data_IF_499173278787
#
_entry.id   IF_499173278787
#
_cell.length_a   1.000
_cell.length_b   1.000
_cell.length_c   1.000
_cell.angle_alpha   90.00
_cell.angle_beta   90.00
_cell.angle_gamma   90.00
#
_symmetry.space_group_name_H-M   'P 1'
#
loop_
_entity.id
_entity.type
_entity.pdbx_description
1 polymer ?
#
# COMPACT_ATOMS: atom_id res chain seq x y z
N UNK A 1 -17.64 -11.41 20.89
CA UNK A 1 -18.56 -12.04 20.44
C UNK A 1 -19.18 -13.23 21.44
N UNK A 2 -18.44 -14.05 21.85
CA UNK A 2 -18.34 -14.95 22.95
C UNK A 2 -18.69 -15.18 23.68
N UNK A 3 -18.76 -14.14 24.86
CA UNK A 3 -19.58 -13.98 26.04
C UNK A 3 -20.72 -13.20 25.69
N UNK A 4 -21.33 -12.56 24.77
CA UNK A 4 -22.47 -12.04 24.75
C UNK A 4 -23.42 -13.08 23.92
N UNK A 5 -22.76 -14.53 23.04
CA UNK A 5 -23.39 -15.57 22.76
C UNK A 5 -23.48 -15.97 24.19
N UNK A 6 -22.77 -16.85 25.23
CA UNK A 6 -22.72 -18.00 26.15
C UNK A 6 -23.22 -16.94 27.27
N UNK A 7 -24.43 -15.32 26.97
CA UNK A 7 -25.17 -14.85 28.32
C UNK A 7 -26.05 -15.14 27.61
N UNK A 8 -26.83 -14.97 26.33
CA UNK A 8 -27.90 -14.75 25.69
C UNK A 8 -28.38 -15.98 25.47
N UNK A 9 -27.52 -17.38 24.63
CA UNK A 9 -28.06 -18.26 23.69
C UNK A 9 -29.55 -19.02 23.94
N UNK A 10 -29.49 -18.69 25.85
CA UNK A 10 -31.17 -19.78 25.72
C UNK A 10 -32.15 -18.56 25.32
N UNK A 11 -32.00 -17.21 24.72
CA UNK A 11 -33.34 -16.68 24.70
C UNK A 11 -32.86 -16.19 23.16
N UNK A 12 -31.94 -17.28 22.39
CA UNK A 12 -32.27 -16.86 20.36
C UNK A 12 -32.96 -17.95 20.00
N UNK A 13 -33.76 -17.49 19.12
CA UNK A 13 -34.97 -18.53 18.56
C UNK A 13 -33.98 -18.50 17.26
N UNK A 14 -33.72 -17.95 16.18
CA UNK A 14 -33.28 -17.58 14.77
C UNK A 14 -31.78 -17.00 15.14
N UNK A 15 -30.85 -17.92 15.02
CA UNK A 15 -29.50 -17.35 14.61
C UNK A 15 -28.57 -17.25 13.70
N UNK A 16 -28.53 -16.18 12.63
CA UNK A 16 -27.77 -16.12 11.66
C UNK A 16 -25.99 -15.64 11.84
N UNK A 17 -25.11 -16.30 11.85
CA UNK A 17 -23.97 -15.89 12.19
C UNK A 17 -22.88 -15.53 10.58
N UNK A 18 -22.23 -14.62 10.63
CA UNK A 18 -21.85 -14.06 9.59
C UNK A 18 -20.30 -14.03 10.03
N UNK A 19 -19.38 -14.85 9.55
CA UNK A 19 -18.38 -14.74 10.07
C UNK A 19 -17.33 -13.51 8.99
N UNK A 20 -17.21 -12.89 8.63
CA UNK A 20 -16.41 -11.75 8.05
C UNK A 20 -15.00 -11.58 8.76
N UNK A 21 -14.76 -11.22 9.43
CA UNK A 21 -13.79 -11.28 10.58
C UNK A 21 -13.12 -11.71 11.39
N UNK A 22 -12.19 -12.48 11.48
CA UNK A 22 -11.28 -13.27 12.63
C UNK A 22 -11.09 -12.54 13.98
N UNK A 23 -11.33 -12.60 14.71
CA UNK A 23 -10.60 -12.28 15.98
C UNK A 23 -10.04 -10.72 15.74
N UNK A 24 -10.30 -10.22 15.02
CA UNK A 24 -10.31 -8.42 14.46
C UNK A 24 -11.15 -7.56 14.98
N UNK A 25 -10.87 -6.14 15.49
CA UNK A 25 -11.69 -5.15 16.42
C UNK A 25 -11.94 -4.01 15.00
N UNK A 26 -10.61 -3.68 13.92
CA UNK A 26 -10.17 -3.38 13.05
C UNK A 26 -11.28 -3.76 11.92
N UNK A 27 -12.38 -3.16 11.57
CA UNK A 27 -13.34 -3.72 10.13
C UNK A 27 -12.01 -3.13 8.62
N UNK A 28 -12.59 -3.70 7.62
CA UNK A 28 -12.58 -2.99 6.25
C UNK A 28 -13.08 -2.05 6.12
N UNK A 29 -12.16 -1.00 5.54
CA UNK A 29 -12.73 -0.04 4.87
C UNK A 29 -14.19 0.20 4.34
N UNK A 30 -15.20 1.27 4.53
CA UNK A 30 -16.30 1.57 3.67
C UNK A 30 -16.07 2.02 2.39
N UNK A 31 -16.39 1.13 1.14
CA UNK A 31 -15.87 1.64 0.36
C UNK A 31 -17.17 2.68 -0.99
N UNK A 32 -18.29 2.99 -0.62
CA UNK A 32 -19.33 3.13 -0.59
C UNK A 32 -19.27 4.61 -1.64
N UNK A 33 -18.08 5.37 -0.77
CA UNK A 33 -17.95 6.67 -1.07
C UNK A 33 -16.83 7.03 -2.33
N UNK A 34 -15.73 5.84 -2.56
CA UNK A 34 -14.67 5.96 -2.97
C UNK A 34 -14.55 5.74 -4.17
N UNK A 35 -14.46 6.78 -5.00
CA UNK A 35 -14.15 7.31 -6.46
C UNK A 35 -12.82 6.42 -6.92
N UNK A 36 -12.65 5.35 -6.79
CA UNK A 36 -11.35 4.20 -7.25
C UNK A 36 -12.05 2.86 -7.75
N UNK A 37 -10.72 2.66 -8.89
CA UNK A 37 -11.72 1.22 -8.86
C UNK A 37 -10.79 0.42 -7.80
N UNK A 38 -11.36 -0.59 -7.28
CA UNK A 38 -10.58 -1.53 -6.35
C UNK A 38 -11.41 -3.07 -6.72
N UNK A 39 -10.05 -3.85 -6.90
CA UNK A 39 -10.85 -5.04 -7.31
C UNK A 39 -10.95 -5.83 -6.37
N UNK A 40 -11.85 -7.04 -6.73
CA UNK A 40 -12.19 -8.23 -5.76
C UNK A 40 -10.97 -8.86 -4.92
N UNK A 41 -11.22 -9.41 -3.61
CA UNK A 41 -9.80 -9.49 -2.74
C UNK A 41 -9.17 -8.24 -2.49
N UNK A 42 -9.08 -7.39 -2.68
CA UNK A 42 -8.16 -6.12 -2.64
C UNK A 42 -8.72 -6.07 -0.38
N UNK A 43 -8.09 -6.09 0.36
CA UNK A 43 -8.25 -5.83 1.56
C UNK A 43 -7.48 -4.66 1.90
N UNK A 44 -8.51 -3.43 2.43
CA UNK A 44 -8.15 -2.23 2.98
C UNK A 44 -8.90 -1.92 3.96
N UNK A 45 -7.98 -1.70 5.45
CA UNK A 45 -8.55 -1.29 6.16
C UNK A 45 -8.94 0.34 6.45
N UNK A 46 -9.70 0.14 7.28
CA UNK A 46 -10.64 1.55 7.68
C UNK A 46 -9.55 1.99 8.44
N UNK A 47 -9.66 3.61 8.28
CA UNK A 47 -8.26 4.70 8.24
C UNK A 47 -7.29 4.50 7.30
N UNK A 48 -7.54 3.98 6.17
CA UNK A 48 -6.93 4.25 5.01
C UNK A 48 -7.39 5.15 4.27
N UNK A 49 -6.81 5.55 3.74
CA UNK A 49 -7.15 7.11 2.60
C UNK A 49 -6.77 6.25 1.22
N UNK A 50 -8.03 6.32 0.15
CA UNK A 50 -7.69 6.36 -1.20
C UNK A 50 -8.46 7.62 -2.24
N UNK A 51 -7.34 7.79 -2.53
CA UNK A 51 -8.06 9.53 -3.47
C UNK A 51 -8.57 8.69 -4.60
N UNK A 52 -9.21 9.86 -5.54
CA UNK A 52 -10.03 9.57 -6.73
C UNK A 52 -9.31 9.22 -7.86
N UNK A 53 -9.37 8.30 -8.41
CA UNK A 53 -8.56 7.53 -9.45
C UNK A 53 -8.04 6.40 -9.52
N UNK A 54 -7.70 6.37 -7.73
CA UNK A 54 -6.87 4.89 -7.66
C UNK A 54 -7.25 3.77 -8.47
N UNK A 55 -6.41 3.22 -8.37
CA UNK A 55 -6.72 1.46 -8.96
C UNK A 55 -6.06 0.50 -7.71
N UNK A 56 -6.68 -0.25 -6.93
CA UNK A 56 -6.22 -0.78 -6.01
C UNK A 56 -6.13 -2.61 -6.87
N UNK A 57 -5.49 -3.78 -7.15
CA UNK A 57 -5.80 -4.49 -8.00
C UNK A 57 -6.23 -5.80 -6.79
N UNK A 58 -6.38 -7.03 -7.83
CA UNK A 58 -6.80 -8.36 -6.41
C UNK A 58 -5.41 -8.52 -5.97
N UNK A 59 -5.90 -8.38 -3.87
CA UNK A 59 -4.98 -9.29 -3.20
C UNK A 59 -3.90 -8.46 -2.47
N UNK A 60 -4.06 -6.74 -3.27
CA UNK A 60 -3.38 -5.76 -2.51
C UNK A 60 -3.88 -5.57 -1.06
N UNK A 61 -2.51 -5.72 -0.06
CA UNK A 61 -3.16 -5.15 1.23
C UNK A 61 -2.77 -4.04 1.51
N UNK A 62 -4.11 -2.81 2.50
CA UNK A 62 -3.51 -1.78 2.58
C UNK A 62 -3.62 -1.83 3.77
N UNK A 63 -2.78 -1.15 4.94
CA UNK A 63 -2.99 -0.90 6.03
C UNK A 63 -3.58 0.46 6.72
N UNK A 64 -4.00 0.48 7.83
CA UNK A 64 -4.35 1.98 8.69
C UNK A 64 -3.37 2.72 8.50
N UNK A 65 -4.04 4.33 8.33
CA UNK A 65 -3.58 4.83 8.07
C UNK A 65 -2.32 5.38 6.80
N UNK A 66 -2.77 4.34 5.90
CA UNK A 66 -1.67 4.46 4.54
C UNK A 66 -2.26 5.32 3.66
N UNK A 67 -2.23 5.78 2.85
CA UNK A 67 -2.87 6.85 1.61
C UNK A 67 -1.92 6.60 0.66
N UNK A 68 -3.31 6.28 -0.56
CA UNK A 68 -2.89 6.04 -1.93
C UNK A 68 -3.48 7.21 -2.68
N UNK A 69 -2.15 8.03 -2.74
CA UNK A 69 -2.81 8.78 -3.62
C UNK A 69 -3.60 9.25 -5.22
N UNK A 70 -3.93 10.01 -5.79
CA UNK A 70 -4.90 10.60 -6.69
C UNK A 70 -4.39 10.00 -8.34
N UNK A 71 -4.94 8.87 -8.68
CA UNK A 71 -4.54 8.21 -9.83
C UNK A 71 -3.69 6.91 -10.00
N UNK A 72 -3.34 6.54 -8.68
CA UNK A 72 -1.45 5.74 -8.00
C UNK A 72 -2.22 4.53 -8.45
N UNK A 73 -1.54 3.85 -8.90
CA UNK A 73 -1.87 2.47 -9.10
C UNK A 73 -1.02 1.27 -8.12
N UNK A 74 -1.72 0.69 -6.68
CA UNK A 74 -1.38 -0.74 -6.17
C UNK A 74 -1.65 -1.69 -6.67
N UNK A 75 -0.53 -2.91 -7.85
CA UNK A 75 -0.96 -4.09 -8.31
C UNK A 75 -1.20 -4.71 -7.55
N UNK A 76 -1.32 -6.01 -8.44
CA UNK A 76 -1.48 -7.14 -7.71
C UNK A 76 -0.44 -7.58 -6.25
N UNK A 77 -1.08 -7.80 -5.26
CA UNK A 77 -0.71 -8.17 -4.04
C UNK A 77 0.62 -7.94 -3.34
N UNK A 78 0.31 -6.62 -3.46
CA UNK A 78 1.12 -5.28 -3.45
C UNK A 78 1.17 -5.25 -1.69
N UNK A 79 1.86 -4.44 -0.90
CA UNK A 79 1.40 -4.49 0.15
C UNK A 79 1.83 -2.94 1.15
N UNK A 80 0.72 -1.68 1.54
CA UNK A 80 1.44 -0.86 2.17
C UNK A 80 0.88 -1.38 3.48
N UNK A 81 2.25 -1.26 3.93
CA UNK A 81 2.10 -1.06 5.89
C UNK A 81 1.88 0.34 6.35
N UNK A 82 1.15 0.13 7.45
CA UNK A 82 0.72 1.15 8.21
C UNK A 82 1.69 2.80 7.90
N UNK A 83 0.70 3.63 7.81
CA UNK A 83 0.60 5.00 7.43
C UNK A 83 1.71 4.93 6.08
N UNK A 84 2.17 4.21 5.94
CA UNK A 84 3.05 4.52 4.54
C UNK A 84 2.38 4.85 3.38
N UNK A 85 2.49 6.09 2.26
CA UNK A 85 2.07 7.11 1.92
C UNK A 85 2.66 6.99 0.38
N UNK A 86 1.95 6.97 -0.66
CA UNK A 86 2.44 7.07 -1.86
C UNK A 86 1.19 8.84 -2.30
N UNK A 87 2.29 9.30 -3.38
CA UNK A 87 1.88 10.57 -3.66
C UNK A 87 0.86 9.93 -5.13
N UNK A 88 0.59 11.30 -6.03
CA UNK A 88 0.03 11.14 -7.03
C UNK A 88 0.55 10.11 -8.72
N UNK A 89 -0.08 9.69 -9.41
CA UNK A 89 -0.04 8.91 -10.48
C UNK A 89 1.95 7.55 -9.74
N UNK A 90 1.66 7.26 -8.85
CA UNK A 90 2.45 6.42 -8.55
C UNK A 90 2.39 5.06 -8.89
N UNK A 91 3.26 3.90 -9.63
CA UNK A 91 3.16 2.88 -9.95
C UNK A 91 4.02 2.03 -8.45
N UNK A 92 3.09 1.47 -8.24
CA UNK A 92 3.68 -0.15 -6.75
C UNK A 92 3.16 -1.12 -7.17
N UNK A 93 4.39 -1.46 -8.08
CA UNK A 93 4.24 -3.04 -8.97
C UNK A 93 3.91 -4.18 -7.76
N UNK A 94 3.92 -5.55 -8.64
CA UNK A 94 3.38 -6.85 -8.17
C UNK A 94 4.12 -7.03 -7.11
N UNK A 95 3.62 -7.47 -5.85
CA UNK A 95 3.94 -8.23 -5.07
C UNK A 95 5.35 -7.26 -4.19
N UNK A 96 4.70 -5.74 -4.32
CA UNK A 96 6.41 -4.98 -3.47
C UNK A 96 5.72 -4.66 -2.24
N UNK A 97 6.37 -4.32 -1.36
CA UNK A 97 6.19 -4.11 -0.14
C UNK A 97 6.83 -2.51 0.56
N UNK A 98 5.85 -1.17 0.78
CA UNK A 98 5.63 -0.40 1.28
C UNK A 98 6.29 -0.79 3.38
N UNK A 99 6.89 -0.62 3.74
CA UNK A 99 7.12 -1.18 5.00
C UNK A 99 6.11 -0.18 6.11
N UNK A 100 5.93 -1.07 6.90
CA UNK A 100 4.54 0.09 7.70
C UNK A 100 5.34 0.27 8.85
N UNK A 101 5.25 1.83 9.41
CA UNK A 101 5.67 1.90 10.73
C UNK A 101 4.53 2.65 11.61
N UNK A 102 3.83 2.04 12.94
CA UNK A 102 2.36 2.24 13.37
C UNK A 102 3.00 2.93 14.75
N UNK A 103 4.28 2.05 15.66
CA UNK A 103 4.89 2.50 16.43
C UNK A 103 6.38 2.88 16.69
N UNK A 104 6.77 3.87 16.95
CA UNK A 104 6.04 4.89 17.97
C UNK A 104 5.52 5.71 16.82
N UNK A 105 4.70 6.69 17.32
CA UNK A 105 4.02 7.55 16.34
C UNK A 105 5.26 8.87 15.25
N UNK A 106 6.06 8.94 16.54
CA UNK A 106 7.12 9.53 16.14
C UNK A 106 8.09 9.21 14.80
N UNK A 107 8.00 7.82 15.03
CA UNK A 107 8.63 6.95 13.45
C UNK A 107 7.98 7.37 12.49
N UNK A 108 9.07 7.67 11.03
CA UNK A 108 8.97 7.95 10.25
C UNK A 108 8.27 7.18 9.30
N UNK A 109 7.12 7.09 8.47
CA UNK A 109 6.91 5.99 7.73
C UNK A 109 7.53 6.51 6.23
N UNK A 110 6.99 5.27 5.33
CA UNK A 110 7.75 5.25 4.06
C UNK A 110 7.00 6.44 3.38
N UNK A 111 7.65 7.04 2.31
CA UNK A 111 6.92 8.19 1.86
C UNK A 111 7.41 7.89 0.32
N UNK A 112 6.47 7.90 -0.63
CA UNK A 112 6.75 7.35 -2.06
C UNK A 112 5.96 8.87 -2.78
N UNK A 113 6.44 9.91 -3.39
CA UNK A 113 6.55 10.95 -3.84
C UNK A 113 5.89 10.57 -5.37
N UNK A 114 5.16 11.95 -5.97
CA UNK A 114 4.45 11.91 -7.53
C UNK A 114 5.15 11.04 -8.36
N UNK A 115 4.29 10.15 -9.50
CA UNK A 115 5.28 9.77 -10.66
C UNK A 115 6.17 8.85 -10.43
N UNK A 116 6.58 8.24 -9.36
CA UNK A 116 7.27 7.20 -8.88
C UNK A 116 7.13 5.85 -9.30
N UNK A 117 7.77 4.91 -9.95
CA UNK A 117 7.59 3.86 -10.08
C UNK A 117 8.55 2.11 -9.26
N UNK A 118 7.50 1.90 -8.62
CA UNK A 118 8.45 0.65 -7.97
C UNK A 118 8.26 -0.29 -8.80
N UNK A 119 9.07 -0.95 -8.77
CA UNK A 119 8.92 -2.25 -9.74
C UNK A 119 9.01 -3.57 -8.63
N UNK A 120 8.41 -4.49 -9.75
CA UNK A 120 7.66 -5.73 -9.19
C UNK A 120 8.70 -6.34 -8.11
N UNK A 121 7.97 -7.24 -6.66
CA UNK A 121 8.47 -7.53 -5.40
C UNK A 121 9.72 -6.83 -5.07
N UNK A 122 9.68 -5.04 -5.19
CA UNK A 122 10.72 -4.16 -4.43
C UNK A 122 10.06 -4.05 -3.44
N UNK A 123 11.29 -4.14 -2.22
CA UNK A 123 10.86 -3.47 -0.92
C UNK A 123 11.33 -2.02 -0.34
N UNK A 124 10.96 -1.32 -0.23
CA UNK A 124 11.15 0.02 0.57
C UNK A 124 10.98 -0.20 1.96
N UNK A 125 11.87 -0.05 2.81
CA UNK A 125 12.03 -0.13 4.44
C UNK A 125 11.51 1.37 4.99
N UNK A 126 10.74 1.15 6.29
CA UNK A 126 10.45 2.11 7.05
C UNK A 126 11.16 3.19 7.48
N UNK A 127 10.88 4.50 7.28
CA UNK A 127 11.34 5.64 7.16
C UNK A 127 12.12 6.34 5.89
N UNK A 128 12.26 5.45 4.91
CA UNK A 128 12.83 5.64 3.61
C UNK A 128 11.97 6.55 2.55
N UNK A 129 12.18 7.95 2.23
CA UNK A 129 11.60 8.65 1.41
C UNK A 129 12.24 8.40 -0.02
N UNK A 130 11.19 7.98 -0.82
CA UNK A 130 11.23 7.88 -2.46
C UNK A 130 11.30 9.13 -3.01
N UNK A 131 12.07 10.18 -3.79
CA UNK A 131 11.65 11.45 -4.74
C UNK A 131 11.01 11.30 -5.77
N UNK A 132 10.57 12.37 -5.95
CA UNK A 132 9.61 12.45 -7.42
C UNK A 132 10.29 11.89 -8.45
N UNK A 133 9.65 11.04 -9.40
CA UNK A 133 9.51 10.38 -10.46
C UNK A 133 11.15 9.52 -10.40
N UNK A 134 11.23 8.79 -9.39
CA UNK A 134 12.25 8.16 -9.40
C UNK A 134 11.74 6.90 -9.52
N UNK A 135 12.59 5.60 -10.22
CA UNK A 135 12.47 4.46 -10.43
C UNK A 135 13.25 3.51 -9.50
N UNK A 136 12.33 2.27 -8.83
CA UNK A 136 12.90 1.59 -7.66
C UNK A 136 12.91 0.11 -9.25
N UNK A 137 13.79 -0.24 -9.38
CA UNK A 137 14.21 -2.08 -10.22
C UNK A 137 13.20 -2.87 -9.55
N UNK A 138 12.64 -3.76 -10.40
CA UNK A 138 12.29 -4.98 -9.47
C UNK A 138 12.77 -5.81 -8.25
N UNK A 139 12.88 -5.99 -8.02
CA UNK A 139 13.48 -6.92 -6.73
C UNK A 139 14.49 -6.13 -5.90
N UNK A 140 14.46 -4.37 -6.31
CA UNK A 140 15.59 -4.01 -4.91
C UNK A 140 14.60 -3.93 -3.67
N UNK A 141 16.29 -4.19 -2.79
CA UNK A 141 15.22 -3.34 -1.43
C UNK A 141 16.35 -2.14 -1.16
N UNK A 142 15.24 -1.35 -0.96
CA UNK A 142 15.70 0.27 -0.55
C UNK A 142 15.73 0.52 0.38
N UNK A 143 17.09 0.67 1.04
CA UNK A 143 17.23 0.63 2.75
C UNK A 143 17.56 2.39 3.08
N UNK A 144 17.75 3.55 2.21
CA UNK A 144 18.23 4.37 2.14
C UNK A 144 17.44 5.17 1.22
N UNK A 145 17.38 6.86 1.64
CA UNK A 145 16.13 7.52 0.49
C UNK A 145 16.82 7.65 -0.88
N UNK A 146 15.91 7.83 -1.74
CA UNK A 146 15.55 8.17 -3.53
C UNK A 146 15.85 9.30 -3.83
N UNK A 147 16.75 9.84 -3.91
CA UNK A 147 16.78 11.15 -4.79
C UNK A 147 15.72 11.48 -6.05
N UNK A 148 15.27 12.47 -6.05
CA UNK A 148 13.94 12.82 -7.36
C UNK A 148 15.14 12.18 -8.87
N UNK A 149 13.92 11.92 -9.07
CA UNK A 149 14.81 11.31 -10.94
C UNK A 149 15.80 10.11 -11.27
N UNK A 150 16.28 9.92 -9.39
CA UNK A 150 16.81 8.33 -9.72
C UNK A 150 16.73 6.86 -9.77
N UNK A 151 17.45 6.45 -10.80
CA UNK A 151 16.82 4.76 -10.70
C UNK A 151 17.87 4.04 -9.90
N UNK A 152 17.33 2.99 -9.04
CA UNK A 152 17.95 2.06 -8.10
C UNK A 152 18.01 0.98 -8.02
N UNK A 153 18.32 0.20 -8.36
CA UNK A 153 18.69 -1.01 -8.27
C UNK A 153 19.30 -1.82 -7.47
N UNK A 154 19.20 -3.05 -6.81
CA UNK A 154 20.03 -4.35 -6.64
C UNK A 154 19.56 -4.34 -4.70
N UNK A 155 20.27 -5.26 -4.08
CA UNK A 155 20.26 -5.34 -2.89
C UNK A 155 21.29 -5.15 -1.70
N UNK A 156 21.60 -3.89 -0.83
CA UNK A 156 20.51 -2.69 -0.79
C UNK A 156 20.24 -2.38 -2.29
N UNK A 157 19.58 -1.07 -2.34
CA UNK A 157 19.59 -0.53 -3.59
C UNK A 157 20.77 0.15 -3.51
N UNK A 158 20.89 0.72 -4.76
CA UNK A 158 22.25 1.57 -5.10
C UNK A 158 21.61 2.19 -6.47
N UNK A 159 22.13 4.03 -6.35
CA UNK A 159 21.61 4.85 -7.67
C UNK A 159 22.46 3.99 -8.72
N UNK A 160 21.66 3.75 -9.96
CA UNK A 160 22.79 3.39 -10.99
C UNK A 160 22.67 4.36 -11.88
N UNK A 161 21.47 5.23 -12.78
CA UNK A 161 21.35 6.27 -13.76
C UNK A 161 19.95 7.06 -13.40
N UNK A 162 20.54 8.05 -13.89
CA UNK A 162 18.76 9.07 -14.08
C UNK A 162 17.89 8.55 -14.99
N UNK A 163 16.48 8.82 -14.65
CA UNK A 163 15.73 8.64 -15.32
C UNK A 163 15.48 9.33 -16.75
N UNK A 164 16.38 10.32 -17.06
CA UNK A 164 16.38 10.98 -18.54
C UNK A 164 17.74 10.07 -18.78
N UNK A 165 18.14 8.73 -18.52
CA UNK A 165 18.84 7.75 -19.49
C UNK A 165 17.61 6.81 -19.95
N UNK A 166 16.63 6.85 -19.06
CA UNK A 166 15.78 5.67 -19.58
C UNK A 166 14.76 5.97 -20.94
N UNK A 167 14.80 5.11 -22.03
CA UNK A 167 13.71 5.38 -22.67
C UNK A 167 12.16 5.97 -22.46
N UNK A 168 11.55 6.44 -22.87
CA UNK A 168 10.47 6.96 -22.36
C UNK A 168 9.50 6.27 -22.29
N UNK A 169 9.36 4.93 -23.15
CA UNK A 169 8.19 3.89 -23.36
C UNK A 169 8.41 2.91 -21.94
N UNK A 170 9.39 2.74 -21.23
CA UNK A 170 9.58 2.19 -19.96
C UNK A 170 9.57 3.03 -18.72
N UNK A 171 8.15 3.88 -18.92
CA UNK A 171 8.27 4.42 -17.49
C UNK A 171 7.10 5.42 -18.04
N UNK A 172 5.99 5.32 -18.71
CA UNK A 172 4.84 5.28 -18.88
C UNK A 172 4.03 4.60 -18.51
N UNK A 173 2.94 5.04 -17.42
CA UNK A 173 1.87 4.36 -16.95
C UNK A 173 0.88 4.66 -17.30
#
# INVERSE_FOLDING_TARGET
WKPFYEQYQSSLTDLEIEMDRRNSAIPLKDLTNTNARIEPGAFIREGATIEDGAVVMMGATINIGAVVGEGTMIDMNATLGGRATTGKNVHVGAGSVLAGVIEPPSAQPVVIEDNVLIGANAVILEGVHVGKGAIVAAGAIVTQDVPAGAVVAGTPAKVIKQTSEVEDSKHEI
#
